data_IF_422364885618
#
_entry.id   IF_422364885618
#
_cell.length_a   1.000
_cell.length_b   1.000
_cell.length_c   1.000
_cell.angle_alpha   90.00
_cell.angle_beta   90.00
_cell.angle_gamma   90.00
#
_symmetry.space_group_name_H-M   'P 1'
#
loop_
_entity.id
_entity.type
_entity.pdbx_description
1 polymer ?
#
# COMPACT_ATOMS: atom_id res chain seq x y z
N UNK A 1 3.93 -4.80 10.31
CA UNK A 1 2.92 -5.67 9.51
C UNK A 1 2.02 -5.51 9.96
N UNK A 2 1.48 -5.98 11.28
CA UNK A 2 0.33 -5.86 11.71
C UNK A 2 -0.46 -4.63 11.80
N UNK A 3 0.49 -3.64 12.76
CA UNK A 3 0.38 -1.98 12.77
C UNK A 3 -0.03 -1.61 11.37
N UNK A 4 0.32 -1.52 10.19
CA UNK A 4 -0.19 -1.16 8.69
C UNK A 4 -1.25 -1.72 8.48
N UNK A 5 -1.80 -2.94 9.01
CA UNK A 5 -3.31 -3.37 8.53
C UNK A 5 -4.01 -2.74 9.51
N UNK A 6 -3.91 -2.24 11.02
CA UNK A 6 -4.62 -1.31 11.89
C UNK A 6 -4.54 0.12 11.41
N UNK A 7 -3.64 0.57 10.83
CA UNK A 7 -3.71 1.46 10.07
C UNK A 7 -4.67 1.73 8.70
N UNK A 8 -4.50 0.64 8.12
CA UNK A 8 -5.11 0.58 7.08
C UNK A 8 -6.71 0.01 7.33
N UNK A 9 -7.23 -0.94 8.23
CA UNK A 9 -8.77 -1.01 8.50
C UNK A 9 -9.36 0.58 9.48
N UNK A 10 -8.81 1.06 10.26
CA UNK A 10 -8.87 1.99 10.92
C UNK A 10 -9.23 3.55 9.55
N UNK A 11 -8.59 3.31 8.54
CA UNK A 11 -9.01 4.41 6.93
C UNK A 11 -10.21 3.74 6.65
N UNK A 12 -10.24 2.40 6.30
CA UNK A 12 -11.65 2.06 6.00
C UNK A 12 -12.91 2.21 6.78
N UNK A 13 -12.45 2.36 8.43
CA UNK A 13 -13.63 2.63 9.06
C UNK A 13 -14.21 4.37 8.80
N UNK A 14 -13.29 5.40 9.12
CA UNK A 14 -12.70 6.38 9.60
C UNK A 14 -13.44 6.95 7.81
N UNK A 15 -13.37 6.79 6.91
CA UNK A 15 -13.49 7.11 5.62
C UNK A 15 -14.82 6.38 5.24
N UNK A 16 -15.62 5.00 5.49
CA UNK A 16 -16.38 4.59 4.83
C UNK A 16 -16.68 3.91 3.94
N UNK A 17 -15.12 3.31 3.61
CA UNK A 17 -14.58 2.72 2.55
C UNK A 17 -15.51 1.45 2.27
N UNK A 18 -15.85 1.09 1.08
CA UNK A 18 -16.57 0.44 0.48
C UNK A 18 -15.42 -1.17 -0.10
N UNK A 19 -15.24 -0.27 -1.06
CA UNK A 19 -13.73 -1.50 -1.65
C UNK A 19 -12.58 -1.20 -1.12
N UNK A 20 -11.52 -1.22 -1.46
CA UNK A 20 -9.95 -1.22 -2.04
C UNK A 20 -8.97 -1.98 -2.34
N UNK A 21 -8.12 -1.98 -3.30
CA UNK A 21 -7.14 -2.58 -4.09
C UNK A 21 -6.56 -1.89 -4.39
N UNK A 22 -4.89 -2.45 -4.34
CA UNK A 22 -3.94 -1.75 -4.84
C UNK A 22 -3.99 -1.38 -6.39
N UNK A 23 -3.10 -0.11 -6.91
CA UNK A 23 -3.36 0.59 -8.06
C UNK A 23 -2.40 -0.68 -8.82
N UNK A 24 -3.00 -0.80 -9.87
CA UNK A 24 -2.02 -1.62 -10.77
C UNK A 24 -0.91 -1.22 -11.50
N UNK A 25 -0.66 -0.16 -11.62
CA UNK A 25 0.22 0.37 -11.91
C UNK A 25 1.60 0.86 -10.84
N UNK A 26 1.44 1.13 -9.41
CA UNK A 26 1.93 0.72 -8.70
C UNK A 26 2.76 -0.45 -8.54
N UNK A 27 1.81 -1.71 -8.56
CA UNK A 27 2.17 -3.07 -8.49
C UNK A 27 3.18 -3.28 -9.38
N UNK A 28 2.75 -3.02 -10.85
CA UNK A 28 3.57 -2.76 -11.91
C UNK A 28 5.14 -2.60 -11.97
N UNK A 29 4.79 -1.47 -11.11
CA UNK A 29 6.85 -0.34 -11.03
C UNK A 29 6.99 -0.99 -9.75
N UNK A 30 6.38 -1.43 -8.95
CA UNK A 30 7.09 -2.23 -7.89
C UNK A 30 7.81 -3.53 -8.32
N UNK A 31 7.04 -4.29 -9.18
CA UNK A 31 7.59 -5.74 -9.67
C UNK A 31 8.20 -5.32 -10.27
N UNK A 32 8.75 -4.33 -11.32
CA UNK A 32 9.69 -4.14 -12.08
C UNK A 32 10.95 -3.50 -11.34
N UNK A 33 10.77 -2.86 -10.50
CA UNK A 33 11.81 -2.21 -9.39
C UNK A 33 12.63 -3.54 -8.18
N UNK A 34 11.56 -4.61 -8.01
CA UNK A 34 12.06 -5.67 -7.49
C UNK A 34 12.93 -6.68 -8.49
N UNK A 35 12.31 -7.19 -9.46
CA UNK A 35 13.32 -7.60 -10.31
C UNK A 35 14.43 -6.90 -11.08
N UNK A 36 14.37 -5.72 -11.05
CA UNK A 36 15.87 -5.23 -11.46
C UNK A 36 16.83 -5.66 -10.09
N UNK A 37 16.16 -5.20 -9.00
CA UNK A 37 17.19 -5.47 -7.36
C UNK A 37 17.53 -6.85 -7.01
N UNK A 38 16.90 -7.36 -7.26
CA UNK A 38 16.81 -9.22 -7.44
C UNK A 38 17.76 -9.77 -8.86
N UNK A 39 17.71 -9.38 -9.22
CA UNK A 39 19.20 -9.99 -10.74
C UNK A 39 20.57 -9.63 -9.96
N UNK A 40 20.85 -7.95 -9.45
CA UNK A 40 21.67 -8.24 -8.49
C UNK A 40 22.34 -8.92 -7.25
N UNK A 41 21.63 -9.62 -7.00
CA UNK A 41 22.11 -10.45 -5.67
C UNK A 41 22.38 -12.12 -6.11
N UNK A 42 23.01 -12.56 -5.18
CA UNK A 42 22.50 -13.88 -5.36
C UNK A 42 21.74 -14.77 -5.29
N UNK A 43 20.36 -14.35 -5.49
CA UNK A 43 19.08 -15.17 -5.69
C UNK A 43 18.90 -15.71 -7.12
N UNK A 44 19.58 -15.06 -8.17
CA UNK A 44 20.06 -16.06 -9.61
C UNK A 44 20.48 -17.07 -9.11
N UNK A 45 21.34 -17.66 -8.40
CA UNK A 45 21.99 -18.86 -8.18
C UNK A 45 21.42 -19.77 -8.18
N UNK A 46 21.54 -21.05 -8.67
CA UNK A 46 20.83 -22.61 -8.20
C UNK A 46 20.01 -22.32 -7.47
N UNK A 47 19.03 -21.53 -6.84
CA UNK A 47 18.75 -22.19 -5.35
C UNK A 47 17.32 -23.30 -5.78
N UNK A 48 16.99 -23.97 -4.74
CA UNK A 48 16.01 -25.00 -5.12
C UNK A 48 15.21 -25.25 -3.88
N UNK A 49 15.20 -23.97 -3.36
CA UNK A 49 14.06 -23.50 -1.93
C UNK A 49 12.71 -23.08 -3.01
N UNK A 50 12.00 -23.17 -1.97
CA UNK A 50 10.31 -22.75 -2.03
C UNK A 50 10.51 -21.57 -3.08
N UNK A 51 11.44 -20.89 -2.58
CA UNK A 51 10.95 -19.14 -2.34
C UNK A 51 11.24 -18.90 -3.92
N UNK A 52 12.64 -19.68 -4.58
CA UNK A 52 12.37 -19.65 -6.32
C UNK A 52 11.09 -20.70 -6.43
N UNK A 53 10.49 -20.24 -6.99
CA UNK A 53 9.14 -21.54 -7.52
C UNK A 53 9.80 -22.89 -8.04
N UNK A 54 9.13 -23.68 -8.14
CA UNK A 54 9.43 -24.75 -9.01
C UNK A 54 9.92 -24.90 -10.03
N UNK A 55 10.57 -23.44 -10.79
CA UNK A 55 10.84 -23.61 -11.80
C UNK A 55 12.51 -22.90 -12.26
N UNK A 56 13.51 -23.86 -12.46
CA UNK A 56 14.88 -23.69 -12.92
C UNK A 56 15.19 -22.49 -13.62
N UNK A 57 16.31 -21.42 -12.78
CA UNK A 57 16.94 -20.47 -13.78
C UNK A 57 17.53 -21.35 -14.83
N UNK A 58 17.72 -21.07 -15.91
CA UNK A 58 18.31 -21.54 -16.84
C UNK A 58 18.55 -19.91 -16.80
N UNK A 59 20.17 -19.55 -17.37
CA UNK A 59 20.43 -18.22 -17.36
C UNK A 59 19.84 -18.19 -18.62
N UNK A 60 19.41 -16.53 -18.77
CA UNK A 60 19.54 -15.59 -20.08
C UNK A 60 19.58 -16.11 -21.52
N UNK A 61 19.00 -16.47 -22.00
CA UNK A 61 18.83 -17.10 -23.53
C UNK A 61 17.68 -18.67 -23.24
N UNK A 62 17.16 -19.19 -22.67
CA UNK A 62 16.86 -20.81 -22.72
C UNK A 62 15.04 -20.16 -22.38
N UNK A 63 14.59 -19.83 -23.60
CA UNK A 63 13.29 -20.17 -23.61
C UNK A 63 12.92 -21.81 -23.06
N UNK A 64 12.41 -22.18 -22.16
CA UNK A 64 12.30 -23.93 -21.76
C UNK A 64 10.99 -24.08 -22.84
N UNK A 65 11.40 -25.69 -22.76
CA UNK A 65 10.29 -26.21 -23.83
C UNK A 65 8.76 -26.27 -22.99
N UNK A 66 8.33 -25.38 -21.97
CA UNK A 66 7.27 -25.56 -21.29
C UNK A 66 7.15 -23.82 -21.35
N UNK A 67 7.31 -22.67 -21.40
CA UNK A 67 6.96 -21.37 -21.62
C UNK A 67 6.77 -20.92 -20.42
N UNK A 68 7.45 -21.32 -19.24
CA UNK A 68 7.18 -20.80 -17.86
C UNK A 68 8.78 -19.97 -17.25
N UNK A 69 8.59 -18.71 -17.07
CA UNK A 69 9.71 -17.51 -16.50
C UNK A 69 9.21 -17.98 -15.33
N UNK A 70 10.74 -18.20 -14.79
CA UNK A 70 10.85 -18.58 -13.03
C UNK A 70 11.34 -17.17 -12.47
N UNK A 71 9.89 -16.81 -12.04
CA UNK A 71 10.24 -15.11 -11.25
C UNK A 71 10.34 -15.56 -9.92
N UNK A 72 11.38 -14.47 -9.42
CA UNK A 72 11.44 -14.34 -7.85
C UNK A 72 10.24 -13.84 -7.06
N UNK A 73 9.31 -14.41 -6.56
CA UNK A 73 7.87 -13.70 -6.03
C UNK A 73 7.86 -14.08 -4.80
N UNK A 74 8.44 -14.86 -3.46
CA UNK A 74 8.40 -14.88 -2.21
C UNK A 74 9.22 -14.01 -1.30
N UNK A 75 9.99 -13.31 -1.74
CA UNK A 75 11.03 -12.44 -0.83
C UNK A 75 11.13 -10.85 -1.19
N UNK A 76 10.92 -9.90 -0.31
CA UNK A 76 10.87 -8.39 -0.42
C UNK A 76 12.43 -8.21 -0.89
N UNK A 77 12.37 -7.01 -1.78
CA UNK A 77 13.97 -6.58 -2.30
C UNK A 77 14.15 -5.55 -0.96
N UNK A 78 15.23 -6.01 -0.20
CA UNK A 78 15.78 -5.28 0.54
C UNK A 78 15.77 -6.06 2.41
N UNK A 79 16.41 -5.39 2.77
CA UNK A 79 16.12 -5.73 4.52
C UNK A 79 14.70 -5.70 5.03
N UNK A 80 14.42 -6.75 6.22
CA UNK A 80 13.27 -6.52 7.14
C UNK A 80 12.68 -4.81 7.57
N UNK A 81 14.13 -4.77 7.93
CA UNK A 81 14.02 -2.24 8.53
C UNK A 81 13.48 -1.27 7.13
N UNK A 82 14.33 -1.93 5.86
CA UNK A 82 13.70 -1.31 4.92
C UNK A 82 12.11 -1.39 4.27
N UNK A 83 12.08 -2.92 4.90
CA UNK A 83 10.33 -3.06 4.58
C UNK A 83 9.64 -2.49 5.67
N UNK A 84 10.14 -2.58 7.00
CA UNK A 84 9.19 -1.75 7.90
C UNK A 84 8.73 -0.72 7.76
N UNK A 85 10.24 0.64 7.30
CA UNK A 85 10.26 1.66 6.98
C UNK A 85 9.56 1.93 5.82
N UNK A 86 9.08 1.26 4.75
CA UNK A 86 8.20 1.31 3.82
C UNK A 86 6.60 1.29 3.80
N UNK A 87 6.44 0.30 5.19
CA UNK A 87 5.02 0.06 5.54
C UNK A 87 4.67 1.73 6.65
N UNK A 88 5.54 2.37 7.01
CA UNK A 88 5.80 3.47 7.57
C UNK A 88 5.32 4.32 7.02
N UNK A 89 5.53 4.54 5.33
CA UNK A 89 5.11 5.86 4.90
C UNK A 89 3.79 5.81 4.42
N UNK A 90 2.92 4.65 4.58
CA UNK A 90 1.63 4.78 4.48
C UNK A 90 0.93 5.84 2.84
N UNK A 91 1.86 5.09 2.09
CA UNK A 91 1.43 5.38 0.61
C UNK A 91 0.25 5.34 0.19
N UNK A 92 -1.33 5.95 0.80
CA UNK A 92 -2.43 5.40 0.36
C UNK A 92 -3.09 5.75 -1.16
N UNK A 93 -2.01 7.11 -1.63
CA UNK A 93 -2.14 7.06 -3.56
C UNK A 93 -2.14 6.32 -4.45
N UNK A 94 -1.22 5.08 -3.68
CA UNK A 94 -1.00 3.63 -4.33
C UNK A 94 -1.96 2.81 -4.94
N UNK A 95 -3.39 2.75 -3.53
CA UNK A 95 -4.81 2.12 -3.69
C UNK A 95 -5.77 3.32 -4.32
N UNK A 96 -6.09 2.36 -5.11
CA UNK A 96 -7.94 2.56 -5.61
C UNK A 96 -9.10 2.12 -4.71
N UNK A 97 -9.80 3.45 -4.83
CA UNK A 97 -10.37 3.61 -3.23
C UNK A 97 -11.74 3.81 -4.00
N UNK A 98 -13.13 2.48 -3.31
CA UNK A 98 -14.24 3.10 -3.85
C UNK A 98 -15.18 3.55 -2.83
N UNK A 99 -16.45 4.10 -2.79
CA UNK A 99 -17.24 4.85 -1.28
C UNK A 99 -18.71 4.34 -1.97
N UNK A 100 -18.89 4.21 -1.14
CA UNK A 100 -20.70 3.58 -1.51
C UNK A 100 -21.32 4.90 -1.61
N UNK A 101 -21.54 5.75 -1.46
CA UNK A 101 -22.12 7.40 -1.84
C UNK A 101 -21.27 8.38 -2.25
N UNK A 102 -20.15 8.21 -2.41
CA UNK A 102 -19.24 8.94 -2.72
C UNK A 102 -18.36 9.36 -1.65
N UNK A 103 -17.05 10.12 -1.74
CA UNK A 103 -15.81 10.35 -0.40
C UNK A 103 -16.02 10.95 0.37
N UNK A 104 -16.94 12.62 0.07
CA UNK A 104 -16.68 13.15 0.98
C UNK A 104 -18.59 12.99 1.46
N UNK A 105 -19.13 12.31 1.60
CA UNK A 105 -20.72 12.08 2.11
C UNK A 105 -20.62 11.53 3.40
N UNK A 106 -19.54 11.18 4.03
CA UNK A 106 -19.33 10.94 5.23
C UNK A 106 -19.18 12.28 6.26
N UNK A 107 -18.53 13.51 5.86
CA UNK A 107 -18.67 14.47 6.73
C UNK A 107 -19.96 14.96 6.62
N UNK A 108 -21.30 14.36 6.22
CA UNK A 108 -22.59 15.11 6.95
C UNK A 108 -23.01 16.34 6.15
N UNK A 109 -23.80 17.09 7.52
CA UNK A 109 -23.48 18.70 7.69
C UNK A 109 -22.53 19.37 7.47
N UNK A 110 -21.48 18.92 7.47
CA UNK A 110 -20.11 19.58 7.96
C UNK A 110 -20.25 20.33 9.53
N UNK A 111 -20.78 19.34 10.41
CA UNK A 111 -20.74 19.99 11.85
C UNK A 111 -19.51 18.95 12.30
N UNK A 112 -18.56 19.79 13.10
CA UNK A 112 -17.91 19.12 14.28
C UNK A 112 -18.69 18.33 14.85
N UNK A 113 -17.60 17.29 15.96
CA UNK A 113 -17.80 16.91 16.85
C UNK A 113 -18.22 17.86 17.96
N UNK A 114 -17.31 18.93 18.23
CA UNK A 114 -17.65 19.96 18.84
C UNK A 114 -18.96 20.48 19.23
N UNK A 115 -19.35 20.91 18.19
CA UNK A 115 -20.60 21.71 17.79
C UNK A 115 -22.06 20.81 17.94
N UNK A 116 -22.00 19.53 18.02
CA UNK A 116 -22.83 18.51 18.32
C UNK A 116 -23.17 18.55 19.92
N UNK A 117 -21.75 18.06 20.40
CA UNK A 117 -21.66 18.27 21.52
C UNK A 117 -22.26 19.39 22.77
N UNK A 118 -21.88 20.58 22.56
CA UNK A 118 -21.56 21.61 23.13
C UNK A 118 -22.74 22.70 22.79
N UNK A 119 -23.63 22.62 21.48
CA UNK A 119 -24.10 23.69 21.34
C UNK A 119 -23.59 25.13 20.77
N UNK A 120 -21.97 25.33 21.32
CA UNK A 120 -21.60 26.13 21.71
C UNK A 120 -20.83 26.67 19.95
N UNK A 121 -21.58 27.40 18.88
CA UNK A 121 -20.79 27.75 17.78
C UNK A 121 -19.99 28.56 18.09
N UNK A 122 -19.72 29.31 19.14
CA UNK A 122 -18.43 30.10 19.16
C UNK A 122 -17.08 29.66 19.59
N UNK A 123 -16.69 28.35 19.07
CA UNK A 123 -15.33 27.80 18.84
C UNK A 123 -14.62 28.61 17.76
N UNK A 124 -15.68 28.51 16.74
CA UNK A 124 -14.80 29.43 15.63
C UNK A 124 -14.24 31.15 16.07
N UNK A 125 -15.24 31.88 17.02
CA UNK A 125 -14.64 32.93 17.33
C UNK A 125 -13.61 33.30 18.43
N UNK A 126 -13.42 31.86 18.95
CA UNK A 126 -11.89 32.02 20.03
C UNK A 126 -11.03 31.76 19.36
N UNK A 127 -10.87 31.16 18.32
CA UNK A 127 -9.46 30.89 17.54
C UNK A 127 -9.47 31.57 16.48
N UNK A 128 -10.59 32.36 15.83
CA UNK A 128 -10.16 32.57 14.44
C UNK A 128 -9.82 33.67 13.81
N UNK A 129 -9.34 34.55 15.42
CA UNK A 129 -8.15 35.71 15.17
C UNK A 129 -6.69 35.66 14.75
N UNK A 130 -6.91 34.71 13.42
CA UNK A 130 -5.62 34.77 13.09
C UNK A 130 -5.42 35.51 11.19
N UNK A 131 -6.64 36.36 10.73
CA UNK A 131 -7.19 36.60 9.55
C UNK A 131 -7.87 38.02 9.78
N UNK A 132 -7.15 38.93 10.94
CA UNK A 132 -6.70 40.58 10.48
C UNK A 132 -6.07 41.25 10.17
#
# INVERSE_FOLDING_TARGET
MAEFFVRLLKRVDELNVATFAPNKGAQDDFNQQAEEFMAGTVWPGSCTSWSCGPFRLNSILSTDKHGYSGKITAVWPGSSFHYREVLEQDRWEDWNWTYPAGRYKIWGKGQSRVEKESGDHNYCLKYGSFLS
#
